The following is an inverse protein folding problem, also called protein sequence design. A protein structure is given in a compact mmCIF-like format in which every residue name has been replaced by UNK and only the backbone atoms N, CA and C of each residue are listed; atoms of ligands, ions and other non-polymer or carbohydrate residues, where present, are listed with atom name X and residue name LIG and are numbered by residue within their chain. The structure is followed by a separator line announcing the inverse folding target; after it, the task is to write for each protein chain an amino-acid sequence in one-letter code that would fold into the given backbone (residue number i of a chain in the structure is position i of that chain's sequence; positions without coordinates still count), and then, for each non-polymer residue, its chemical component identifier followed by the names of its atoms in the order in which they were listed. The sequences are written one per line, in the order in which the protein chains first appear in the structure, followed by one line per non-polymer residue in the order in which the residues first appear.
data_IF_921875966677
#
_entry.id   IF_921875966677
#
_cell.length_a   1.000
_cell.length_b   1.000
_cell.length_c   1.000
_cell.angle_alpha   90.00
_cell.angle_beta   90.00
_cell.angle_gamma   90.00
#
_symmetry.space_group_name_H-M   'P 1'
#
loop_
_entity.id
_entity.type
_entity.pdbx_description
1 polymer ?
#
# COMPACT_ATOMS: atom_id res chain seq x y z
N UNK A 1 -2.48 -1.82 9.31
CA UNK A 1 -2.06 -1.07 8.43
C UNK A 1 -0.53 -0.42 8.62
N UNK A 2 0.02 -0.15 7.67
CA UNK A 2 0.97 0.34 7.64
C UNK A 2 1.70 1.37 6.79
N UNK A 3 2.46 2.23 7.72
CA UNK A 3 2.84 3.60 6.78
C UNK A 3 4.19 3.36 6.08
N UNK A 4 4.46 3.82 4.98
CA UNK A 4 5.74 3.65 4.55
C UNK A 4 6.29 4.92 3.61
N UNK A 5 7.29 5.57 3.32
CA UNK A 5 7.70 6.77 2.45
C UNK A 5 7.52 5.68 1.13
N UNK A 6 7.20 6.67 0.05
CA UNK A 6 7.52 6.14 -1.36
C UNK A 6 8.50 5.68 -2.30
N UNK A 7 9.49 6.25 -1.54
CA UNK A 7 10.78 5.09 -1.85
C UNK A 7 10.98 4.15 -1.67
N UNK A 8 10.93 3.78 -0.24
CA UNK A 8 10.55 2.29 0.18
C UNK A 8 9.36 1.39 -0.57
N UNK A 9 8.73 2.11 -0.88
CA UNK A 9 7.07 1.49 -1.69
C UNK A 9 7.46 0.89 -2.84
N UNK A 10 8.30 2.01 -3.49
CA UNK A 10 9.13 1.51 -4.92
C UNK A 10 9.77 0.23 -4.97
N UNK A 11 10.86 0.78 -4.22
CA UNK A 11 11.85 -0.66 -4.06
C UNK A 11 10.97 -1.77 -3.60
N UNK A 12 10.31 -1.69 -3.00
CA UNK A 12 10.19 -3.30 -2.21
C UNK A 12 8.41 -3.37 -2.31
N UNK A 13 8.26 -2.84 -3.97
CA UNK A 13 6.11 -3.00 -4.23
C UNK A 13 5.85 -3.97 -4.19
N UNK A 14 6.61 -5.33 -5.10
CA UNK A 14 6.15 -6.82 -4.66
C UNK A 14 5.98 -7.09 -3.25
N UNK A 15 6.36 -7.03 -2.74
CA UNK A 15 6.63 -7.35 -1.27
C UNK A 15 5.39 -6.72 -0.57
N UNK A 16 5.63 -5.89 -0.87
CA UNK A 16 4.62 -4.79 -0.07
C UNK A 16 2.75 -5.32 -0.90
N UNK A 17 2.33 -5.16 -2.20
CA UNK A 17 1.64 -6.01 -3.02
C UNK A 17 1.06 -7.40 -1.97
N UNK A 18 2.26 -8.29 -1.61
CA UNK A 18 2.00 -9.21 -1.44
C UNK A 18 1.58 -9.46 -0.22
N UNK A 19 1.92 -8.56 0.52
CA UNK A 19 1.37 -8.17 1.96
C UNK A 19 0.23 -7.95 1.93
N UNK A 20 -0.44 -6.93 1.17
CA UNK A 20 -1.60 -6.24 0.80
C UNK A 20 -2.82 -7.80 0.46
N UNK A 21 -2.12 -8.53 -0.42
CA UNK A 21 -3.51 -9.29 -0.86
C UNK A 21 -2.99 -10.95 -0.01
N UNK A 22 -2.07 -11.21 0.80
CA UNK A 22 -2.30 -12.27 1.33
C UNK A 22 -2.34 -12.64 2.61
N UNK A 23 -2.33 -11.12 3.29
CA UNK A 23 -2.83 -10.98 4.81
C UNK A 23 -3.98 -9.85 4.71
N UNK A 24 -4.05 -9.04 3.78
CA UNK A 24 -5.44 -8.25 3.79
C UNK A 24 -5.26 -6.83 4.39
N UNK A 25 -3.41 -6.80 4.34
CA UNK A 25 -2.97 -5.50 5.18
C UNK A 25 -3.51 -4.35 4.29
N UNK A 26 -3.54 -2.94 4.37
CA UNK A 26 -3.64 -1.43 4.16
C UNK A 26 -2.19 -1.19 4.32
N UNK A 27 -1.62 -0.51 2.99
CA UNK A 27 -0.56 0.25 2.87
C UNK A 27 -0.69 1.46 2.14
N UNK A 28 -0.52 2.51 3.38
CA UNK A 28 -0.30 3.74 3.15
C UNK A 28 1.22 4.38 2.33
N UNK A 29 1.11 5.21 1.66
CA UNK A 29 2.43 5.41 0.57
C UNK A 29 2.32 6.79 1.12
N UNK A 30 3.29 7.35 2.11
CA UNK A 30 3.26 8.99 1.91
C UNK A 30 4.53 9.13 1.23
N UNK A 31 4.13 10.68 0.67
CA UNK A 31 5.23 11.48 -0.19
C UNK A 31 5.09 12.92 0.49
N UNK A 32 6.53 13.50 0.47
CA UNK A 32 6.55 14.94 0.84
C UNK A 32 6.22 15.85 0.00
N UNK A 33 6.06 16.06 -0.96
CA UNK A 33 5.12 17.52 -1.63
C UNK A 33 3.93 17.10 -2.58
N UNK A 34 3.29 15.50 -1.85
CA UNK A 34 2.36 15.25 -2.78
C UNK A 34 1.32 14.72 -1.90
N UNK A 35 -0.20 14.11 -1.89
CA UNK A 35 -0.82 13.49 -1.47
C UNK A 35 -0.50 12.46 -0.93
N UNK A 36 -1.01 11.61 -0.11
CA UNK A 36 -0.78 10.15 -0.10
C UNK A 36 -1.63 8.89 -0.55
N UNK A 37 -1.14 7.84 -0.38
CA UNK A 37 -1.83 7.21 -1.46
C UNK A 37 -1.87 6.05 -0.65
N UNK A 38 -3.40 5.21 -1.00
CA UNK A 38 -3.45 3.70 -0.30
C UNK A 38 -2.91 2.69 -1.27
N UNK A 39 -2.79 1.62 -0.77
CA UNK A 39 -2.42 0.15 -1.72
C UNK A 39 -3.26 -0.26 -0.60
N UNK A 40 -4.60 -0.89 -1.28
CA UNK A 40 -5.40 -2.19 -0.93
C UNK A 40 -5.61 -2.99 -2.05
N UNK A 41 -6.11 -4.46 -1.90
CA UNK A 41 -6.19 -5.56 -2.79
C UNK A 41 -7.19 -5.05 -3.34
N UNK A 42 -7.79 -5.34 -5.17
CA UNK A 42 -8.34 -5.08 -5.13
C UNK A 42 -10.02 -5.94 -5.08
N UNK A 43 -9.98 -6.59 -4.63
CA UNK A 43 -10.97 -7.47 -3.70
C UNK A 43 -11.62 -6.86 -2.94
N UNK A 44 -10.66 -6.10 -1.72
CA UNK A 44 -11.38 -4.99 -0.93
C UNK A 44 -11.57 -4.02 -0.92
N UNK A 45 -11.06 -3.24 -2.06
CA UNK A 45 -11.92 -1.96 -2.81
C UNK A 45 -12.93 -2.25 -3.58
N UNK A 46 -13.53 -3.25 -3.83
CA UNK A 46 -14.59 -3.71 -4.44
C UNK A 46 -16.12 -4.42 -3.24
N UNK A 47 -15.32 -4.50 -1.71
CA UNK A 47 -16.37 -4.58 -1.15
C UNK A 47 -17.23 -3.06 -0.29
N UNK A 48 -18.16 -3.35 -0.03
CA UNK A 48 -19.34 -2.52 0.62
C UNK A 48 -19.23 -2.39 1.90
#
# INVERSE_FOLDING_TARGET
MIAINFTTARGRLKDFCDRVTDRGETVIVTRKAEKNVVIISEERFNER
#
